data_IF_375545134711
#
_entry.id   IF_375545134711
#
_cell.length_a   1.000
_cell.length_b   1.000
_cell.length_c   1.000
_cell.angle_alpha   90.00
_cell.angle_beta   90.00
_cell.angle_gamma   90.00
#
_symmetry.space_group_name_H-M   'P 1'
#
loop_
_entity.id
_entity.type
_entity.pdbx_description
1 polymer ?
#
# COMPACT_ATOMS: atom_id res chain seq x y z
N UNK A 1 -5.70 -13.11 -3.81
CA UNK A 1 -5.76 -12.17 -2.35
C UNK A 1 -6.73 -11.41 -2.16
N UNK A 2 -7.49 -11.42 -1.37
CA UNK A 2 -8.59 -10.40 -0.95
C UNK A 2 -7.55 -9.04 -0.72
N UNK A 3 -8.20 -7.80 -0.96
CA UNK A 3 -7.52 -6.14 -0.45
C UNK A 3 -6.14 -6.95 -0.02
N UNK A 4 -5.34 -7.37 -0.65
CA UNK A 4 -4.22 -7.78 0.09
C UNK A 4 -3.11 -6.75 0.40
N UNK A 5 -2.98 -5.37 -0.08
CA UNK A 5 -2.35 -4.00 0.11
C UNK A 5 -2.79 -3.83 1.57
N UNK A 6 -4.53 -3.51 1.58
CA UNK A 6 -5.03 -3.37 3.14
C UNK A 6 -4.21 -4.07 4.00
N UNK A 7 -4.31 -5.24 4.09
CA UNK A 7 -3.94 -6.20 4.76
C UNK A 7 -2.09 -6.17 5.20
N UNK A 8 -1.56 -5.89 4.04
CA UNK A 8 -0.14 -6.03 4.10
C UNK A 8 0.12 -4.74 5.20
N UNK A 9 -0.53 -3.01 4.50
CA UNK A 9 -0.18 -1.94 5.12
C UNK A 9 -0.09 -2.04 6.98
N UNK A 10 -1.77 -2.93 7.26
CA UNK A 10 -2.05 -3.24 8.44
C UNK A 10 -0.53 -3.63 9.34
N UNK A 11 -0.45 -4.86 8.38
CA UNK A 11 0.54 -5.69 9.87
C UNK A 11 2.05 -5.20 9.56
N UNK A 12 2.24 -4.45 8.25
CA UNK A 12 3.55 -3.85 8.71
C UNK A 12 3.61 -2.22 9.18
N UNK A 13 2.71 -1.56 9.57
CA UNK A 13 2.26 -0.46 9.99
C UNK A 13 1.64 -0.93 12.02
N UNK A 14 1.18 -2.06 12.22
CA UNK A 14 1.12 -2.15 12.95
C UNK A 14 0.04 -1.04 13.93
N UNK A 15 -0.44 -0.72 12.52
CA UNK A 15 -1.77 0.10 13.45
C UNK A 15 -3.00 -0.54 13.48
N UNK A 16 -3.29 -0.11 14.92
CA UNK A 16 -4.64 -0.87 15.46
C UNK A 16 -5.89 -0.67 15.04
N UNK A 17 -6.37 0.74 14.61
CA UNK A 17 -7.39 0.70 13.68
C UNK A 17 -7.86 -0.39 12.77
N UNK A 18 -6.68 0.09 11.81
CA UNK A 18 -6.53 -1.01 10.44
C UNK A 18 -6.79 -2.71 11.11
N UNK A 19 -5.87 -2.59 12.01
CA UNK A 19 -5.73 -4.29 12.37
C UNK A 19 -7.27 -4.35 13.04
N UNK A 20 -7.64 -4.02 13.59
CA UNK A 20 -9.13 -4.45 14.39
C UNK A 20 -9.99 -3.81 13.31
N UNK A 21 -10.27 -3.17 12.30
CA UNK A 21 -11.58 -3.43 11.19
C UNK A 21 -11.19 -4.25 10.14
N UNK A 22 -10.08 -4.52 9.80
CA UNK A 22 -9.90 -6.17 8.89
C UNK A 22 -10.03 -7.46 9.44
N UNK A 23 -9.48 -7.86 11.34
CA UNK A 23 -9.66 -8.63 11.75
C UNK A 23 -11.00 -9.04 12.60
N UNK A 24 -11.52 -8.41 12.77
CA UNK A 24 -12.72 -8.35 14.27
C UNK A 24 -13.93 -7.04 13.24
N UNK A 25 -13.86 -6.64 12.72
CA UNK A 25 -14.57 -5.31 12.36
C UNK A 25 -15.53 -6.16 11.15
N UNK A 26 -16.10 -5.36 10.24
CA UNK A 26 -16.69 -5.15 8.96
C UNK A 26 -15.61 -5.95 7.68
N UNK A 27 -14.25 -5.42 7.92
CA UNK A 27 -13.73 -5.43 7.08
C UNK A 27 -13.59 -4.25 5.57
N UNK A 28 -14.70 -3.57 5.72
CA UNK A 28 -14.95 -2.10 5.42
C UNK A 28 -13.63 -0.82 5.70
N UNK A 29 -12.65 -1.23 5.27
CA UNK A 29 -11.39 0.07 5.47
C UNK A 29 -11.83 1.62 4.71
N UNK A 30 -12.81 1.20 3.72
CA UNK A 30 -13.06 2.80 3.06
C UNK A 30 -13.84 3.36 4.00
N UNK A 31 -15.28 2.56 4.60
CA UNK A 31 -16.03 3.19 5.07
C UNK A 31 -14.94 3.65 6.94
N UNK A 32 -14.29 2.95 7.48
CA UNK A 32 -13.06 3.31 8.14
C UNK A 32 -12.52 4.86 7.74
N UNK A 33 -12.01 4.63 6.71
CA UNK A 33 -11.52 5.76 6.14
C UNK A 33 -12.10 7.55 6.35
N UNK A 34 -13.36 6.71 5.34
CA UNK A 34 -14.60 8.33 5.91
C UNK A 34 -14.47 8.24 6.98
N UNK A 35 -15.22 7.22 8.14
CA UNK A 35 -15.06 7.91 9.30
C UNK A 35 -14.21 8.84 10.17
N UNK A 36 -13.12 8.78 10.04
CA UNK A 36 -11.66 9.12 10.39
C UNK A 36 -11.26 10.11 9.85
N UNK A 37 -11.51 10.68 8.41
CA UNK A 37 -11.41 11.55 7.30
C UNK A 37 -12.23 12.68 7.41
N UNK A 38 -13.51 12.39 7.88
CA UNK A 38 -14.53 13.83 7.87
C UNK A 38 -15.33 13.80 9.13
N UNK A 39 -14.80 13.82 10.60
CA UNK A 39 -15.46 13.76 11.74
C UNK A 39 -16.75 14.74 11.68
N UNK A 40 -16.50 16.21 10.79
CA UNK A 40 -17.40 17.22 10.78
C UNK A 40 -18.66 16.54 10.33
N UNK A 41 -18.70 15.39 9.30
CA UNK A 41 -19.96 15.27 8.31
C UNK A 41 -20.66 14.02 8.83
N UNK A 42 -19.64 13.01 9.71
CA UNK A 42 -19.74 11.91 9.86
C UNK A 42 -19.79 11.75 11.67
N UNK A 43 -21.35 11.68 12.14
CA UNK A 43 -21.24 11.78 13.58
C UNK A 43 -20.27 10.81 14.32
N UNK A 44 -20.12 11.15 15.62
CA UNK A 44 -19.61 10.17 16.43
C UNK A 44 -20.36 9.03 16.73
N UNK A 45 -19.48 7.66 16.63
CA UNK A 45 -20.49 6.69 17.26
C UNK A 45 -21.17 5.63 16.20
N UNK A 46 -21.35 6.76 14.60
CA UNK A 46 -21.75 6.13 13.40
C UNK A 46 -21.14 4.71 13.11
N UNK A 47 -22.06 3.67 13.37
CA UNK A 47 -21.53 2.06 12.51
C UNK A 47 -21.09 2.67 11.44
N UNK A 48 -20.01 1.80 11.25
CA UNK A 48 -19.01 1.53 9.53
C UNK A 48 -20.44 1.09 9.09
N UNK A 49 -20.97 0.05 9.44
CA UNK A 49 -21.99 -0.64 8.38
C UNK A 49 -22.74 0.62 7.48
N UNK A 50 -23.39 1.52 8.47
CA UNK A 50 -24.28 2.53 7.96
C UNK A 50 -23.62 4.04 6.60
N UNK A 51 -22.39 3.64 7.21
CA UNK A 51 -21.45 4.79 6.59
C UNK A 51 -21.62 4.32 5.01
N UNK A 52 -21.95 3.27 5.04
CA UNK A 52 -21.85 2.49 2.78
C UNK A 52 -23.16 3.12 2.61
N UNK A 53 -24.33 2.87 3.61
CA UNK A 53 -25.68 3.48 3.36
C UNK A 53 -25.86 4.71 3.55
N UNK A 54 -25.64 5.35 4.21
CA UNK A 54 -25.81 6.87 4.36
C UNK A 54 -24.84 7.71 3.95
N UNK A 55 -23.90 7.07 4.08
CA UNK A 55 -22.24 8.39 3.41
C UNK A 55 -21.74 7.93 2.38
N UNK A 56 -22.47 6.97 1.50
CA UNK A 56 -22.17 6.46 0.07
C UNK A 56 -21.13 7.50 -0.44
N UNK A 57 -21.26 8.52 -0.84
CA UNK A 57 -20.40 9.82 -1.82
C UNK A 57 -18.71 9.90 -0.86
N UNK A 58 -19.06 10.17 0.69
CA UNK A 58 -17.99 10.00 1.48
C UNK A 58 -17.41 8.93 1.34
N UNK A 59 -17.73 7.54 1.28
CA UNK A 59 -16.76 6.24 1.15
C UNK A 59 -16.46 6.26 -0.03
N UNK A 60 -16.67 6.42 -1.26
CA UNK A 60 -15.82 7.18 -2.62
C UNK A 60 -15.12 8.16 -2.43
N UNK A 61 -15.37 8.63 -1.81
CA UNK A 61 -13.74 9.90 -2.02
C UNK A 61 -12.76 9.69 -1.01
N UNK A 62 -13.18 8.89 0.06
CA UNK A 62 -12.42 8.08 1.46
C UNK A 62 -11.47 7.22 0.70
N UNK A 63 -11.92 6.29 -0.64
CA UNK A 63 -11.08 5.39 -1.33
C UNK A 63 -9.77 6.21 -1.98
N UNK A 64 -10.41 7.44 -2.85
CA UNK A 64 -9.30 7.79 -3.71
C UNK A 64 -8.14 8.46 -2.38
N UNK A 65 -8.64 8.97 -1.43
CA UNK A 65 -8.01 9.48 -0.62
C UNK A 65 -6.78 8.08 0.14
N UNK A 66 -7.72 7.43 0.91
CA UNK A 66 -6.77 5.81 1.59
C UNK A 66 -5.50 5.50 -0.08
N UNK A 67 -6.02 5.65 -0.98
CA UNK A 67 -4.87 5.42 -1.83
C UNK A 67 -3.60 6.18 -1.96
N UNK A 68 -4.28 8.02 -1.97
CA UNK A 68 -2.95 8.71 -2.15
C UNK A 68 -2.29 8.41 -1.45
N UNK A 69 -2.54 8.46 0.51
CA UNK A 69 -1.71 8.26 1.39
C UNK A 69 -1.40 7.18 1.85
N UNK A 70 -1.91 6.03 1.27
CA UNK A 70 -1.03 4.82 1.83
C UNK A 70 0.32 4.00 0.74
N UNK A 71 -0.06 5.28 -0.42
CA UNK A 71 1.18 5.09 -1.28
C UNK A 71 2.12 6.44 -1.03
N UNK A 72 2.08 6.89 0.41
CA UNK A 72 3.23 8.30 0.83
C UNK A 72 2.44 9.27 0.45
N UNK A 73 1.43 9.44 -0.78
CA UNK A 73 0.81 10.75 -0.46
C UNK A 73 0.71 11.41 0.50
N UNK A 74 0.37 13.11 0.41
CA UNK A 74 0.52 14.30 1.62
C UNK A 74 -0.92 14.83 1.26
N UNK A 75 -1.50 16.10 1.64
CA UNK A 75 -2.48 16.79 1.27
C UNK A 75 -2.27 17.46 0.22
N UNK A 76 -1.26 17.92 -0.69
CA UNK A 76 -0.99 18.33 -1.77
C UNK A 76 -1.75 17.09 -2.91
N UNK A 77 -0.87 16.24 -2.41
CA UNK A 77 -1.57 15.41 -3.45
C UNK A 77 -3.25 15.36 -3.08
N UNK A 78 -4.10 15.10 -2.42
CA UNK A 78 -5.20 15.64 -2.06
C UNK A 78 -5.69 16.23 -2.60
N UNK A 79 -5.44 17.74 -2.37
CA UNK A 79 -5.48 18.84 -2.93
C UNK A 79 -5.79 18.72 -4.72
N UNK A 80 -4.53 18.03 -5.10
CA UNK A 80 -4.51 18.04 -6.85
C UNK A 80 -5.43 16.91 -7.41
N UNK A 81 -5.57 15.78 -6.67
CA UNK A 81 -7.04 14.62 -6.91
C UNK A 81 -8.46 14.93 -6.86
N UNK A 82 -8.15 15.98 -5.90
CA UNK A 82 -9.71 15.84 -5.25
C UNK A 82 -10.15 17.31 -6.15
N UNK A 83 -9.77 18.18 -6.08
CA UNK A 83 -9.85 19.45 -6.80
C UNK A 83 -10.43 20.69 -5.45
N UNK A 84 -10.31 20.03 -4.28
CA UNK A 84 -10.64 20.68 -2.84
C UNK A 84 -9.58 21.57 -2.50
N UNK A 85 -9.90 23.00 -1.81
CA UNK A 85 -8.83 24.12 -1.24
C UNK A 85 -7.53 22.76 -0.20
N UNK A 86 -6.44 23.81 -0.37
CA UNK A 86 -4.90 22.95 0.71
C UNK A 86 -5.77 23.08 1.76
N UNK A 87 -6.73 23.75 2.57
CA UNK A 87 -6.64 23.77 3.56
C UNK A 87 -7.59 22.87 4.13
N UNK A 88 -8.67 22.43 3.39
CA UNK A 88 -9.26 21.30 3.50
C UNK A 88 -9.04 20.18 3.43
N UNK A 89 -8.32 19.89 1.93
CA UNK A 89 -7.33 18.97 2.11
C UNK A 89 -6.25 18.64 3.10
N UNK A 90 -5.36 19.86 3.71
CA UNK A 90 -4.93 19.27 5.40
C UNK A 90 -5.59 18.77 6.29
N UNK A 91 -6.86 19.46 6.52
CA UNK A 91 -7.55 18.74 7.75
C UNK A 91 -7.61 17.07 7.46
N UNK A 92 -8.07 16.69 6.31
CA UNK A 92 -8.61 15.35 6.18
C UNK A 92 -7.16 14.49 6.32
N UNK A 93 -6.26 15.26 5.74
CA UNK A 93 -4.77 14.72 5.94
C UNK A 93 -4.34 14.56 7.62
N UNK A 94 -4.53 15.47 7.85
CA UNK A 94 -4.17 15.51 9.68
C UNK A 94 -5.48 14.74 10.11
N UNK A 95 -7.10 14.58 9.94
CA UNK A 95 -7.17 13.81 10.31
C UNK A 95 -7.31 11.95 9.99
N UNK A 96 -6.98 11.90 8.83
CA UNK A 96 -6.67 10.68 8.29
C UNK A 96 -5.34 10.00 9.60
N UNK A 97 -3.89 11.22 9.52
CA UNK A 97 -2.99 10.50 10.05
C UNK A 97 -3.13 10.33 11.78
N UNK A 98 -4.55 11.18 12.32
CA UNK A 98 -3.88 10.93 13.69
C UNK A 98 -4.95 9.96 13.78
N UNK A 99 -6.19 9.11 13.04
CA UNK A 99 -6.96 8.03 13.13
C UNK A 99 -6.67 6.80 12.98
N UNK A 100 -5.22 6.80 12.03
CA UNK A 100 -4.03 5.93 11.44
C UNK A 100 -2.83 5.93 12.04
N UNK A 101 -2.62 6.66 13.21
CA UNK A 101 -1.43 6.83 14.13
C UNK A 101 -0.78 5.79 14.33
N UNK A 102 -0.87 4.41 13.78
CA UNK A 102 0.15 3.37 13.25
C UNK A 102 0.99 3.83 11.98
N UNK A 103 -0.04 3.95 11.06
CA UNK A 103 0.40 4.61 9.96
C UNK A 103 0.88 5.48 9.76
N UNK A 104 0.95 6.37 10.05
CA UNK A 104 1.60 7.91 10.43
C UNK A 104 3.09 7.28 10.66
N UNK A 105 3.21 6.80 12.25
CA UNK A 105 4.80 6.45 11.88
C UNK A 105 5.07 5.42 11.11
N UNK A 106 4.85 4.68 11.04
CA UNK A 106 5.16 3.74 9.60
C UNK A 106 6.01 4.26 8.23
N UNK A 107 5.01 5.85 8.54
CA UNK A 107 5.28 6.04 7.10
C UNK A 107 6.82 7.51 7.42
N UNK A 108 6.53 8.24 8.70
CA UNK A 108 7.60 8.87 9.09
C UNK A 108 8.83 7.98 9.45
N UNK A 109 8.78 7.08 9.84
CA UNK A 109 10.07 6.07 9.66
C UNK A 109 10.71 5.69 8.59
N UNK A 110 9.60 5.34 7.44
CA UNK A 110 10.35 5.34 6.01
C UNK A 110 11.06 6.20 5.59
N UNK A 111 10.47 7.36 5.83
CA UNK A 111 11.05 9.10 5.01
C UNK A 111 12.16 9.13 5.71
N UNK A 112 12.12 8.69 6.83
CA UNK A 112 13.51 9.11 7.58
C UNK A 112 14.85 8.34 7.75
N UNK A 113 14.41 6.79 7.62
CA UNK A 113 15.32 5.82 6.90
C UNK A 113 16.04 5.85 6.14
N UNK A 114 14.94 6.55 5.21
CA UNK A 114 15.84 6.40 3.59
C UNK A 114 16.59 7.69 3.29
N UNK A 115 16.31 8.30 3.72
CA UNK A 115 17.32 9.75 3.71
C UNK A 115 18.33 9.94 4.40
N UNK A 116 18.47 9.22 6.04
CA UNK A 116 19.71 8.62 6.37
C UNK A 116 20.71 7.70 5.93
N UNK A 117 19.94 6.53 5.17
CA UNK A 117 20.67 5.57 4.91
C UNK A 117 20.93 5.35 3.35
N UNK A 118 20.01 5.71 2.56
CA UNK A 118 20.16 5.80 1.07
C UNK A 118 20.00 4.50 0.43
N UNK A 119 18.85 4.21 1.64
CA UNK A 119 18.06 2.50 1.31
C UNK A 119 16.57 2.07 2.02
N UNK A 120 16.10 1.61 1.78
CA UNK A 120 15.16 0.72 2.45
C UNK A 120 14.92 -0.55 2.54
N UNK A 121 14.92 -0.87 3.56
CA UNK A 121 14.40 -2.70 4.50
C UNK A 121 13.18 -2.76 3.69
N UNK A 122 13.10 -3.52 2.57
CA UNK A 122 11.84 -3.90 1.79
C UNK A 122 11.15 -4.86 2.61
N UNK A 123 11.74 -5.86 3.25
CA UNK A 123 10.63 -6.85 4.02
C UNK A 123 12.04 -7.12 5.13
N UNK A 124 11.99 -7.61 6.41
CA UNK A 124 12.57 -8.33 7.24
C UNK A 124 13.09 -9.75 6.99
N UNK A 125 12.09 -10.85 6.73
CA UNK A 125 12.25 -11.81 6.19
C UNK A 125 13.09 -12.03 5.40
N UNK A 126 13.39 -11.50 4.14
CA UNK A 126 13.50 -11.31 2.94
C UNK A 126 14.88 -11.01 2.84
N UNK A 127 15.27 -9.91 3.73
CA UNK A 127 16.14 -9.16 3.66
C UNK A 127 16.66 -7.99 2.33
N UNK A 128 15.82 -8.27 1.60
CA UNK A 128 15.86 -7.08 0.45
C UNK A 128 15.73 -5.98 0.05
N UNK A 129 17.06 -4.82 0.15
CA UNK A 129 17.14 -3.28 0.36
C UNK A 129 16.60 -3.18 -1.38
N UNK A 130 15.62 -1.92 -1.28
CA UNK A 130 15.73 -0.49 -2.28
C UNK A 130 17.04 0.48 -1.92
N UNK A 131 17.66 0.73 -2.82
CA UNK A 131 18.62 1.84 -2.42
C UNK A 131 18.52 2.64 -3.39
N UNK A 132 18.79 4.18 -3.48
CA UNK A 132 18.01 5.51 -3.77
C UNK A 132 19.39 5.15 -4.84
N UNK A 133 19.10 5.60 -5.89
CA UNK A 133 19.88 5.93 -7.14
C UNK A 133 20.22 7.42 -7.03
N UNK A 134 21.22 7.76 -7.07
CA UNK A 134 22.31 9.55 -6.76
C UNK A 134 22.39 9.35 -4.94
N UNK A 135 22.37 8.85 -4.46
CA UNK A 135 22.30 8.85 -2.92
C UNK A 135 22.95 10.34 -2.18
N UNK A 136 24.42 9.91 -3.31
CA UNK A 136 25.36 10.85 -2.75
C UNK A 136 25.09 12.29 -2.77
N UNK A 137 24.30 12.52 -4.30
CA UNK A 137 24.04 13.58 -4.49
C UNK A 137 22.66 14.35 -3.97
N UNK A 138 21.86 13.12 -3.33
CA UNK A 138 20.31 13.63 -2.35
C UNK A 138 21.22 14.37 -1.37
N UNK A 139 22.54 13.65 -0.27
CA UNK A 139 22.63 14.19 0.91
C UNK A 139 23.75 15.58 0.50
N UNK A 140 24.31 15.63 -0.39
CA UNK A 140 25.33 16.51 -0.64
C UNK A 140 24.06 17.99 -0.68
N UNK A 141 23.28 17.60 -1.10
CA UNK A 141 22.25 19.34 -1.61
C UNK A 141 21.72 19.10 -0.05
N UNK A 142 21.40 18.08 0.52
CA UNK A 142 20.69 18.00 2.07
C UNK A 142 21.60 19.26 3.10
N UNK A 143 22.77 18.97 2.82
CA UNK A 143 23.84 19.33 3.70
C UNK A 143 23.76 20.66 3.25
N UNK A 144 24.45 21.34 1.95
CA UNK A 144 23.96 22.28 1.62
C UNK A 144 22.66 23.42 1.90
N UNK A 145 21.81 22.72 2.09
CA UNK A 145 20.50 23.22 2.63
C UNK A 145 20.52 23.49 3.95
N UNK A 146 21.29 23.03 4.97
CA UNK A 146 21.29 23.49 6.30
C UNK A 146 21.83 24.56 6.45
N UNK A 147 22.54 25.34 5.58
CA UNK A 147 23.68 26.68 5.73
C UNK A 147 22.24 27.62 5.55
N UNK A 148 22.24 28.68 6.26
CA UNK A 148 21.38 29.51 6.33
C UNK A 148 22.35 30.96 5.24
N UNK A 149 22.82 31.12 5.26
CA UNK A 149 23.29 31.69 3.84
C UNK A 149 22.88 31.05 2.92
N UNK A 150 23.12 29.77 2.35
CA UNK A 150 22.75 29.17 0.95
C UNK A 150 20.81 29.85 1.05
N UNK A 151 20.05 29.35 2.15
CA UNK A 151 18.68 30.39 1.93
C UNK A 151 18.37 31.51 2.07
N UNK A 152 19.45 32.73 2.32
CA UNK A 152 19.49 33.84 1.82
C UNK A 152 19.98 34.15 0.16
N UNK A 153 20.66 33.91 -0.17
CA UNK A 153 20.78 33.72 -1.98
C UNK A 153 19.82 32.70 -2.36
N UNK A 154 19.75 31.79 -1.98
CA UNK A 154 18.34 31.05 -2.93
C UNK A 154 17.25 31.82 -2.89
N UNK A 155 16.86 32.83 -2.04
CA UNK A 155 15.06 33.69 -2.18
C UNK A 155 15.78 34.86 -2.75
N UNK A 156 17.27 35.18 -2.85
CA UNK A 156 17.41 36.48 -4.00
C UNK A 156 17.69 36.12 -5.06
N UNK A 157 18.54 34.97 -5.70
CA UNK A 157 18.29 34.20 -6.98
C UNK A 157 17.04 33.61 -7.70
N UNK A 158 16.27 33.36 -6.70
CA UNK A 158 14.56 32.54 -6.92
C UNK A 158 13.64 34.21 -7.35
N UNK A 159 14.25 35.19 -6.42
CA UNK A 159 13.21 36.86 -7.10
C UNK A 159 13.82 37.00 -8.43
N UNK A 160 15.11 37.20 -8.23
CA UNK A 160 16.42 37.58 -9.77
C UNK A 160 16.09 37.09 -10.64
N UNK A 161 16.52 36.23 -10.77
CA UNK A 161 16.45 34.97 -12.16
C UNK A 161 15.99 33.35 -11.61
N UNK A 162 14.54 33.37 -11.62
CA UNK A 162 13.86 32.72 -10.75
C UNK A 162 13.93 31.07 -11.90
N UNK A 163 14.40 31.10 -12.90
CA UNK A 163 15.34 29.62 -13.73
C UNK A 163 16.94 29.59 -13.57
N UNK A 164 17.78 29.86 -13.04
CA UNK A 164 18.50 30.08 -12.35
C UNK A 164 18.76 28.62 -11.92
N UNK A 165 20.33 27.87 -12.31
CA UNK A 165 20.85 26.93 -11.81
C UNK A 165 20.37 26.44 -10.39
N UNK A 166 20.75 27.21 -9.28
CA UNK A 166 20.68 27.21 -7.98
C UNK A 166 19.10 27.21 -7.55
N UNK A 167 18.35 27.81 -8.54
CA UNK A 167 16.78 27.15 -8.05
C UNK A 167 16.14 26.29 -8.75
N UNK A 168 16.97 25.82 -10.23
CA UNK A 168 16.64 24.56 -10.10
C UNK A 168 17.13 23.36 -9.81
N UNK A 169 18.33 23.31 -9.36
CA UNK A 169 18.97 22.69 -8.19
C UNK A 169 18.14 22.29 -7.18
N UNK A 170 17.62 23.04 -6.70
CA UNK A 170 16.50 23.20 -5.10
C UNK A 170 14.98 22.44 -5.54
N UNK A 171 14.64 22.84 -6.93
CA UNK A 171 13.64 22.60 -6.92
C UNK A 171 13.67 20.66 -7.36
N UNK A 172 14.76 20.09 -8.09
CA UNK A 172 15.14 18.98 -8.71
C UNK A 172 15.37 18.14 -6.85
N UNK A 173 16.24 18.43 -6.31
CA UNK A 173 16.50 18.22 -4.63
C UNK A 173 14.51 17.49 -4.03
N UNK A 174 14.03 18.90 -3.74
CA UNK A 174 12.53 18.38 -3.67
C UNK A 174 12.17 17.32 -4.29
N UNK A 175 12.13 17.48 -5.53
CA UNK A 175 11.32 16.09 -6.37
C UNK A 175 11.34 14.84 -5.86
N UNK A 176 13.46 14.84 -6.05
CA UNK A 176 13.97 13.69 -5.58
C UNK A 176 13.86 13.16 -4.63
N UNK A 177 13.65 14.18 -3.76
CA UNK A 177 13.51 13.78 -2.01
C UNK A 177 12.23 13.18 -1.98
N UNK A 178 10.63 13.86 -2.73
CA UNK A 178 9.69 13.61 -2.31
C UNK A 178 9.31 11.86 -2.83
N UNK A 179 9.80 11.58 -4.25
CA UNK A 179 9.81 10.55 -4.96
C UNK A 179 10.28 9.51 -4.16
N UNK A 180 11.48 9.78 -3.28
CA UNK A 180 12.29 8.68 -2.27
C UNK A 180 11.54 8.41 -1.61
N UNK A 181 10.84 9.31 -0.24
CA UNK A 181 10.42 9.07 0.41
C UNK A 181 8.83 7.99 0.24
N UNK A 182 7.97 8.50 -0.98
CA UNK A 182 7.16 8.29 -1.16
C UNK A 182 7.29 6.14 -2.10
N UNK A 183 9.10 6.12 -2.69
CA UNK A 183 9.42 5.08 -2.70
C UNK A 183 9.53 4.11 -2.12
N UNK A 184 9.78 4.44 -0.71
CA UNK A 184 10.25 3.82 0.48
C UNK A 184 8.75 2.97 1.45
N UNK A 185 7.91 4.06 0.98
CA UNK A 185 6.45 3.12 1.46
C UNK A 185 6.05 2.46 0.88
N UNK A 186 6.08 2.74 -0.28
CA UNK A 186 4.88 1.95 -1.40
C UNK A 186 6.14 0.70 -1.56
N UNK A 187 7.66 0.96 -1.99
CA UNK A 187 8.29 -0.51 -2.39
C UNK A 187 8.42 -1.62 -1.19
N UNK A 188 8.29 -1.35 -0.10
CA UNK A 188 7.78 -2.33 0.82
C UNK A 188 6.68 -3.10 1.06
N UNK A 189 5.86 -2.48 1.15
CA UNK A 189 4.26 -2.88 0.62
C UNK A 189 3.96 -3.75 -0.63
N UNK A 190 4.55 -3.41 -1.48
CA UNK A 190 4.11 -3.96 -2.91
C UNK A 190 5.35 -5.31 -3.12
N UNK A 191 6.60 -5.33 -2.44
CA UNK A 191 7.76 -6.26 -2.35
C UNK A 191 7.05 -7.45 -1.27
N UNK A 192 6.29 -7.06 -0.45
CA UNK A 192 5.67 -7.96 0.92
C UNK A 192 4.32 -8.91 -0.13
N UNK A 193 3.59 -7.64 -0.91
CA UNK A 193 2.95 -8.53 -1.76
C UNK A 193 3.45 -9.35 -2.60
N UNK A 194 4.70 -9.24 -3.23
CA UNK A 194 4.80 -9.91 -4.54
C UNK A 194 5.67 -11.01 -3.86
N UNK A 195 5.57 -11.43 -2.31
CA UNK A 195 6.57 -12.76 -1.65
C UNK A 195 5.55 -13.68 -1.25
N UNK A 196 4.30 -12.91 -0.65
CA UNK A 196 3.23 -13.97 -0.66
C UNK A 196 2.91 -14.19 -1.57
N UNK A 197 2.69 -13.88 -2.44
CA UNK A 197 2.33 -14.07 -4.25
C UNK A 197 3.48 -15.07 -4.30
N UNK A 198 4.85 -15.48 -4.49
CA UNK A 198 6.06 -15.75 -4.93
C UNK A 198 5.71 -17.19 -4.25
N UNK A 199 5.76 -17.27 -2.93
CA UNK A 199 6.07 -18.13 -2.12
C UNK A 199 4.60 -19.10 -2.14
N UNK A 200 3.21 -18.47 -2.58
CA UNK A 200 2.49 -19.10 -2.92
C UNK A 200 2.82 -20.37 -4.01
N UNK A 201 3.26 -19.72 -5.24
CA UNK A 201 3.42 -20.10 -6.74
C UNK A 201 4.10 -21.46 -6.34
N UNK A 202 5.65 -20.87 -5.36
CA UNK A 202 6.40 -22.14 -5.27
C UNK A 202 5.66 -22.98 -4.33
N UNK A 203 4.92 -23.24 -3.22
CA UNK A 203 4.38 -24.36 -2.52
C UNK A 203 3.37 -25.16 -3.67
N UNK A 204 2.51 -24.37 -4.30
CA UNK A 204 1.59 -24.89 -5.16
C UNK A 204 2.06 -25.49 -6.33
N UNK A 205 3.02 -25.24 -7.05
CA UNK A 205 3.88 -25.76 -7.62
C UNK A 205 4.41 -27.43 -6.68
N UNK A 206 5.32 -27.21 -5.73
CA UNK A 206 5.51 -28.14 -5.22
C UNK A 206 4.51 -29.28 -4.99
N UNK A 207 3.30 -28.61 -4.47
CA UNK A 207 2.41 -29.51 -3.88
C UNK A 207 1.72 -30.40 -5.12
N UNK A 208 1.89 -29.72 -6.64
CA UNK A 208 1.53 -30.25 -8.02
C UNK A 208 2.08 -31.67 -8.36
N UNK A 209 3.89 -31.38 -8.34
CA UNK A 209 4.67 -32.58 -7.87
C UNK A 209 4.66 -33.20 -7.09
N UNK A 210 4.44 -33.34 -5.99
CA UNK A 210 4.84 -34.58 -4.89
C UNK A 210 3.15 -35.03 -5.07
N UNK A 211 1.85 -34.46 -5.57
CA UNK A 211 0.85 -35.49 -5.82
C UNK A 211 0.61 -36.09 -7.31
N UNK A 212 1.69 -35.87 -8.17
CA UNK A 212 1.95 -36.82 -9.89
C UNK A 212 0.81 -36.08 -10.48
N UNK A 213 0.94 -34.40 -9.89
CA UNK A 213 -0.65 -33.98 -11.03
C UNK A 213 -0.16 -33.00 -11.87
N UNK A 214 1.24 -33.13 -12.18
CA UNK A 214 2.30 -32.04 -13.14
C UNK A 214 1.54 -31.75 -14.64
N UNK A 215 1.14 -32.77 -15.05
CA UNK A 215 0.07 -33.02 -16.44
C UNK A 215 -1.02 -32.84 -16.57
N UNK A 216 -1.72 -32.89 -14.78
CA UNK A 216 -3.07 -32.22 -14.98
C UNK A 216 -3.47 -31.12 -14.78
N UNK A 217 -2.69 -30.55 -13.63
CA UNK A 217 -2.83 -29.22 -13.07
C UNK A 217 -1.47 -28.21 -13.50
N UNK A 218 -2.41 -27.00 -14.50
CA UNK A 218 -1.69 -26.25 -14.82
C UNK A 218 -1.48 -25.05 -14.47
N UNK A 219 -1.05 -24.06 -13.80
CA UNK A 219 -0.44 -22.85 -13.60
C UNK A 219 -0.75 -22.10 -15.38
N UNK A 220 -1.99 -21.23 -14.99
CA UNK A 220 -1.79 -20.62 -16.37
C UNK A 220 -1.75 -19.04 -16.76
N UNK A 221 -2.43 -18.03 -15.91
CA UNK A 221 -2.23 -16.92 -15.71
C UNK A 221 -2.15 -16.29 -14.61
N UNK A 222 -1.01 -15.34 -13.89
CA UNK A 222 -0.71 -15.13 -12.60
C UNK A 222 -0.96 -13.01 -12.49
N UNK A 223 -2.59 -12.56 -12.48
CA UNK A 223 -2.22 -11.50 -12.89
C UNK A 223 -2.03 -10.70 -10.43
N UNK A 224 -0.91 -9.77 -10.50
CA UNK A 224 -0.54 -9.39 -9.50
C UNK A 224 -0.72 -9.97 -8.47
N UNK A 225 -1.95 -10.40 -7.55
CA UNK A 225 -2.29 -11.39 -5.92
C UNK A 225 -2.88 -12.19 -6.62
N UNK A 226 -3.16 -12.80 -7.98
CA UNK A 226 -4.25 -13.95 -8.28
C UNK A 226 -3.44 -15.05 -9.00
N UNK A 227 -3.99 -15.85 -8.90
CA UNK A 227 -3.13 -17.68 -9.40
C UNK A 227 -3.97 -17.91 -9.83
N UNK A 228 -3.98 -18.29 -11.29
CA UNK A 228 -4.94 -19.13 -12.22
C UNK A 228 -4.77 -20.77 -12.65
N UNK A 229 -5.68 -21.38 -12.20
CA UNK A 229 -5.04 -22.89 -12.77
C UNK A 229 -5.61 -23.54 -13.25
N UNK A 230 -5.65 -24.08 -14.24
CA UNK A 230 -6.31 -25.11 -14.74
C UNK A 230 -6.33 -26.82 -14.41
N UNK A 231 -7.41 -27.46 -14.62
CA UNK A 231 -7.49 -28.80 -13.87
C UNK A 231 -9.39 -29.56 -14.34
N UNK A 232 -8.53 -31.01 -14.27
CA UNK A 232 -9.87 -31.60 -14.32
C UNK A 232 -10.73 -31.82 -13.58
N UNK A 233 -12.05 -31.42 -14.19
CA UNK A 233 -12.88 -31.13 -13.36
C UNK A 233 -13.34 -32.21 -12.01
N UNK A 234 -12.98 -33.26 -11.91
CA UNK A 234 -13.30 -34.63 -10.70
C UNK A 234 -12.08 -34.14 -9.58
N UNK A 235 -11.43 -33.20 -9.64
CA UNK A 235 -10.37 -32.96 -8.71
C UNK A 235 -10.27 -31.28 -8.62
N UNK A 236 -10.87 -30.02 -9.50
CA UNK A 236 -10.93 -29.36 -9.27
C UNK A 236 -11.18 -28.31 -7.93
N UNK A 237 -12.08 -28.65 -7.59
CA UNK A 237 -12.42 -28.37 -5.91
C UNK A 237 -11.61 -28.97 -4.78
N UNK A 238 -10.87 -29.94 -5.47
CA UNK A 238 -9.36 -30.04 -4.01
C UNK A 238 -8.22 -29.29 -4.85
N UNK A 239 -8.47 -29.23 -5.69
CA UNK A 239 -6.92 -28.19 -6.12
C UNK A 239 -7.64 -26.56 -5.80
N UNK A 240 -8.63 -26.35 -5.72
CA UNK A 240 -9.14 -24.51 -5.11
C UNK A 240 -8.52 -24.58 -4.16
N UNK A 241 -9.19 -25.28 -3.24
CA UNK A 241 -9.04 -25.44 -1.73
C UNK A 241 -7.87 -25.85 -1.26
N UNK A 242 -6.60 -26.15 -2.00
CA UNK A 242 -5.49 -26.55 -1.56
C UNK A 242 -4.89 -24.98 -2.08
N UNK A 243 -4.83 -24.88 -3.37
CA UNK A 243 -4.42 -23.65 -3.47
C UNK A 243 -4.47 -22.24 -2.51
N UNK A 244 -6.00 -22.34 -1.97
CA UNK A 244 -6.70 -21.11 -1.29
C UNK A 244 -5.42 -21.20 -0.16
N UNK A 245 -5.37 -23.02 0.66
CA UNK A 245 -5.20 -22.81 1.72
C UNK A 245 -3.41 -22.26 1.64
N UNK A 246 -2.51 -22.87 0.50
CA UNK A 246 -1.55 -22.43 1.05
C UNK A 246 -0.96 -21.08 0.70
N UNK A 247 -2.01 -20.13 -0.52
CA UNK A 247 -2.13 -18.40 -0.17
C UNK A 247 -2.17 -17.60 0.79
N UNK A 248 -3.37 -18.20 1.75
CA UNK A 248 -3.43 -17.88 2.82
C UNK A 248 -1.92 -18.02 4.11
N UNK A 249 -2.01 -19.35 4.12
CA UNK A 249 -0.47 -20.13 4.93
C UNK A 249 0.77 -18.67 4.16
N UNK A 250 1.29 -18.86 2.99
CA UNK A 250 1.96 -18.06 2.61
C UNK A 250 1.50 -16.47 3.15
N UNK A 251 0.75 -16.06 2.77
CA UNK A 251 -0.09 -14.91 3.44
C UNK A 251 0.94 -14.99 5.33
N UNK A 252 0.70 -15.94 6.31
CA UNK A 252 0.77 -15.64 7.38
C UNK A 252 1.85 -15.37 7.63
N UNK A 253 3.15 -15.78 6.54
CA UNK A 253 4.94 -15.49 6.94
C UNK A 253 5.28 -14.39 6.88
N UNK A 254 4.51 -12.99 6.02
CA UNK A 254 4.81 -12.00 6.03
C UNK A 254 3.82 -11.41 6.75
N UNK A 255 2.47 -11.30 6.49
CA UNK A 255 1.58 -10.61 7.56
C UNK A 255 1.52 -11.16 8.98
N UNK A 256 2.53 -11.11 9.81
CA UNK A 256 1.83 -11.90 11.49
C UNK A 256 1.17 -10.65 11.78
N UNK A 257 0.55 -9.93 11.62
CA UNK A 257 -0.45 -8.97 12.84
C UNK A 257 -1.67 -9.01 12.27
N UNK A 258 -1.92 -9.27 10.91
CA UNK A 258 -3.16 -8.88 10.64
C UNK A 258 -3.34 -9.89 9.18
N UNK A 259 -3.75 -11.04 9.56
CA UNK A 259 -4.35 -12.72 8.57
C UNK A 259 -4.63 -12.11 7.39
N UNK A 260 -3.63 -12.26 6.02
CA UNK A 260 -4.22 -12.14 4.91
C UNK A 260 -4.59 -13.33 4.56
N UNK A 261 -6.21 -13.23 3.94
CA UNK A 261 -6.91 -14.39 3.41
C UNK A 261 -7.00 -14.23 1.61
N UNK A 262 -7.24 -15.66 1.07
CA UNK A 262 -7.94 -15.44 -0.10
C UNK A 262 -9.49 -16.32 -0.84
N UNK A 263 -9.86 -15.62 -1.75
CA UNK A 263 -10.74 -15.76 -2.07
C UNK A 263 -10.87 -17.05 -3.17
N UNK A 264 -11.27 -18.13 -3.13
CA UNK A 264 -11.84 -18.94 -4.78
C UNK A 264 -13.32 -17.71 -5.60
N UNK A 265 -12.70 -17.82 -6.69
CA UNK A 265 -13.45 -17.24 -7.49
C UNK A 265 -14.83 -18.36 -7.78
N UNK A 266 -15.71 -18.17 -7.44
CA UNK A 266 -16.84 -19.11 -8.47
C UNK A 266 -18.10 -18.13 -8.92
N UNK A 267 -18.97 -19.51 -9.52
CA UNK A 267 -19.61 -18.46 -10.87
C UNK A 267 -21.01 -18.57 -9.32
N UNK A 268 -22.37 -17.37 -10.04
CA UNK A 268 -23.33 -17.41 -9.16
C UNK A 268 -23.89 -18.39 -8.59
N UNK A 269 -24.01 -19.69 -8.68
CA UNK A 269 -24.37 -21.26 -8.59
C UNK A 269 -23.34 -22.23 -7.78
N UNK A 270 -22.06 -21.19 -7.12
CA UNK A 270 -20.79 -21.39 -6.38
C UNK A 270 -20.17 -22.92 -7.18
N UNK A 271 -20.44 -22.65 -8.54
CA UNK A 271 -19.90 -23.30 -8.90
C UNK A 271 -17.87 -23.14 -9.57
N UNK A 272 -17.06 -23.83 -9.92
CA UNK A 272 -15.82 -23.36 -10.14
C UNK A 272 -16.18 -22.88 -11.62
N UNK A 273 -15.97 -21.84 -12.15
CA UNK A 273 -15.96 -21.27 -13.28
C UNK A 273 -15.17 -22.58 -14.68
N UNK A 274 -15.88 -22.53 -15.40
CA UNK A 274 -14.94 -23.38 -16.61
C UNK A 274 -13.73 -22.70 -17.73
N UNK A 275 -13.78 -21.01 -16.77
CA UNK A 275 -12.97 -20.28 -17.95
C UNK A 275 -12.85 -19.04 -16.72
N UNK A 276 -11.75 -18.47 -16.72
CA UNK A 276 -11.22 -17.20 -16.17
C UNK A 276 -12.10 -16.21 -16.94
N UNK A 277 -12.79 -15.78 -15.34
CA UNK A 277 -14.09 -14.34 -15.17
C UNK A 277 -13.30 -13.73 -14.04
N UNK A 278 -13.01 -12.53 -14.45
CA UNK A 278 -12.39 -11.32 -14.25
C UNK A 278 -13.74 -9.82 -13.34
#
# INVERSE_FOLDING_TARGET
YSGQESFIIASISNDKSLIHELMDGSGDVHALTAYMSYPDQIPRGTPLTEIKEKYHHLRQEAKGIEFAINYGGDFNTIHRNKGISIEEAKKIYENYMEGFSGLAKYQEYCRKIVMEKGYILLNPISKYRAHIYDFETLRMMQEKMQDREFWKYYREMKRESPNCDTVQEVRDFFKKKGECERNSINYRIQHTGALCYKVSMIYFFKWIVENNLFNKVLITVTPYDEINCEAPTEIAEKVATRLHAIMVKAGEIFCTRCKLDADISRCKDGTLPNYWIH
#
